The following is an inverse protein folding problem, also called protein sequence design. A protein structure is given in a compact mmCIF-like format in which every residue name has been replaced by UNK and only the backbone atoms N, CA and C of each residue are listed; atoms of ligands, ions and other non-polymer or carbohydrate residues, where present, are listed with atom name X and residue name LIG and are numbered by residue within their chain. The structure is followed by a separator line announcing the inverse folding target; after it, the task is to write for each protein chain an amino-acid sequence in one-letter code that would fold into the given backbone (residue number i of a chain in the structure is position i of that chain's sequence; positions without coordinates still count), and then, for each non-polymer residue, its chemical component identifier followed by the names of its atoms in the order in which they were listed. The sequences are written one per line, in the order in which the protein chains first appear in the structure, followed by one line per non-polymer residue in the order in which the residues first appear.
data_IF_207086860966
#
_entry.id   IF_207086860966
#
_cell.length_a   1.000
_cell.length_b   1.000
_cell.length_c   1.000
_cell.angle_alpha   90.00
_cell.angle_beta   90.00
_cell.angle_gamma   90.00
#
_symmetry.space_group_name_H-M   'P 1'
#
loop_
_entity.id
_entity.type
_entity.pdbx_description
1 polymer ?
#
# COMPACT_ATOMS: atom_id res chain seq x y z
N UNK A 1 7.90 -6.84 19.16
CA UNK A 1 6.58 -6.51 19.00
C UNK A 1 6.46 -5.77 17.86
N UNK A 2 7.68 -4.35 17.99
CA UNK A 2 7.92 -3.86 16.80
C UNK A 2 8.09 -4.11 14.93
N UNK A 3 8.23 -5.45 14.91
CA UNK A 3 8.22 -5.92 13.69
C UNK A 3 6.62 -6.30 12.72
N UNK A 4 5.42 -6.42 13.72
CA UNK A 4 4.40 -6.98 12.80
C UNK A 4 4.10 -4.95 12.19
N UNK A 5 4.52 -4.37 12.86
CA UNK A 5 4.09 -2.85 12.52
C UNK A 5 5.06 -2.91 11.07
N UNK A 6 6.26 -3.25 10.80
CA UNK A 6 6.57 -3.14 9.61
C UNK A 6 5.83 -4.22 8.27
N UNK A 7 5.01 -5.22 9.06
CA UNK A 7 4.17 -6.11 7.53
C UNK A 7 3.50 -5.38 7.49
N UNK A 8 2.51 -4.96 8.09
CA UNK A 8 1.20 -3.67 8.61
C UNK A 8 1.73 -2.69 7.44
N UNK A 9 2.56 -1.80 7.61
CA UNK A 9 3.13 -0.76 6.93
C UNK A 9 3.25 -1.40 5.36
N UNK A 10 4.06 -2.11 5.10
CA UNK A 10 4.24 -2.95 4.05
C UNK A 10 3.12 -3.12 3.30
N UNK A 11 2.16 -3.66 4.05
CA UNK A 11 1.05 -4.10 3.09
C UNK A 11 0.30 -2.27 2.45
N UNK A 12 0.32 -1.69 3.34
CA UNK A 12 -0.40 -0.44 2.92
C UNK A 12 0.85 0.54 1.95
N UNK A 13 2.38 0.62 2.09
CA UNK A 13 2.95 0.58 0.80
C UNK A 13 3.02 0.20 -0.54
N UNK A 14 2.23 -1.26 -0.77
CA UNK A 14 2.24 -2.19 -1.80
C UNK A 14 0.50 -1.75 -2.28
N UNK A 15 -0.21 -1.15 -1.11
CA UNK A 15 -1.60 -0.64 -2.15
C UNK A 15 -1.08 0.69 -2.69
N UNK A 16 -0.71 1.62 -2.09
CA UNK A 16 0.04 2.72 -2.39
C UNK A 16 1.07 2.33 -4.03
N UNK A 17 1.94 1.18 -4.15
CA UNK A 17 2.47 0.89 -4.93
C UNK A 17 1.50 0.64 -6.33
N UNK A 18 0.60 -0.03 -5.71
CA UNK A 18 -0.59 -0.34 -6.99
C UNK A 18 -0.89 0.58 -7.05
N UNK A 19 -1.85 1.59 -6.65
CA UNK A 19 -2.09 2.55 -6.99
C UNK A 19 -1.39 3.58 -7.93
N UNK A 20 -0.09 3.55 -7.46
CA UNK A 20 1.13 4.56 -8.83
C UNK A 20 0.86 3.92 -9.72
N UNK A 21 0.85 2.80 -10.25
CA UNK A 21 0.89 2.19 -11.46
C UNK A 21 -0.41 2.14 -12.35
N UNK A 22 -1.37 2.76 -11.77
CA UNK A 22 -2.49 2.82 -12.25
C UNK A 22 -2.68 4.53 -12.55
N UNK A 23 -2.73 5.40 -12.00
CA UNK A 23 -2.96 6.57 -11.34
C UNK A 23 -1.81 7.87 -10.12
N UNK A 24 -1.01 8.22 -10.90
CA UNK A 24 0.27 8.58 -9.87
C UNK A 24 -0.44 9.64 -8.79
N UNK A 25 -1.49 10.85 -9.65
CA UNK A 25 -2.06 11.64 -9.13
C UNK A 25 -3.08 11.21 -7.87
N UNK A 26 -3.65 10.45 -8.52
CA UNK A 26 -4.55 9.97 -7.08
C UNK A 26 -4.08 9.22 -6.48
N UNK A 27 -3.16 8.39 -6.32
CA UNK A 27 -2.03 7.59 -5.34
C UNK A 27 -1.27 8.79 -4.18
N UNK A 28 -1.04 9.94 -5.24
CA UNK A 28 -0.80 10.94 -4.49
C UNK A 28 -1.57 11.92 -3.12
N UNK A 29 -2.85 11.69 -3.95
CA UNK A 29 -4.12 12.72 -3.49
C UNK A 29 -4.57 11.76 -2.25
N UNK A 30 -4.42 10.91 -2.09
CA UNK A 30 -5.10 9.84 -1.27
C UNK A 30 -3.37 9.77 -0.07
N UNK A 31 -2.17 9.78 -0.25
CA UNK A 31 -1.10 9.82 0.25
C UNK A 31 -1.16 10.71 1.33
N UNK A 32 -1.54 12.35 0.36
CA UNK A 32 -1.37 13.45 1.24
C UNK A 32 -2.65 13.36 2.34
N UNK A 33 -3.63 12.62 1.93
CA UNK A 33 -5.07 12.86 3.30
C UNK A 33 -4.41 11.34 4.34
N UNK A 34 -3.41 10.79 3.65
CA UNK A 34 -2.87 9.87 5.20
C UNK A 34 -2.38 10.58 6.27
N UNK A 35 -1.26 11.04 5.36
CA UNK A 35 -0.23 11.74 6.06
C UNK A 35 -0.53 13.20 6.71
N UNK A 36 -1.54 13.85 6.39
CA UNK A 36 -1.53 15.30 6.85
C UNK A 36 -2.42 14.78 8.18
N UNK A 37 -2.79 14.08 8.56
CA UNK A 37 -3.75 13.53 9.62
C UNK A 37 -2.65 13.52 11.20
N UNK A 38 -1.64 13.17 10.37
CA UNK A 38 -0.20 12.90 11.64
C UNK A 38 -0.97 11.93 12.82
N UNK A 39 -0.10 11.96 14.03
CA UNK A 39 -0.68 11.11 15.19
C UNK A 39 -1.98 11.36 15.78
N UNK A 40 -3.02 12.19 14.92
CA UNK A 40 -4.73 12.43 15.43
C UNK A 40 -5.21 11.68 15.85
N UNK A 41 -5.01 10.28 15.06
CA UNK A 41 -5.95 9.28 14.85
C UNK A 41 -5.73 7.68 14.97
N UNK A 42 -6.33 6.69 15.31
CA UNK A 42 -6.09 5.08 15.35
C UNK A 42 -5.81 4.44 13.66
N UNK A 43 -4.71 3.80 13.74
CA UNK A 43 -4.11 3.27 12.46
C UNK A 43 -4.88 3.03 11.53
N UNK A 44 -6.47 2.56 11.86
CA UNK A 44 -7.42 2.05 10.93
C UNK A 44 -8.36 3.44 10.60
N UNK A 45 -8.05 4.28 11.81
CA UNK A 45 -9.07 5.77 10.96
C UNK A 45 -8.18 6.24 10.50
N UNK A 46 -6.88 6.63 10.33
CA UNK A 46 -6.22 7.06 9.22
C UNK A 46 -6.31 6.55 7.89
N UNK A 47 -6.36 5.32 7.46
CA UNK A 47 -6.61 4.57 6.57
C UNK A 47 -7.66 4.75 6.04
N UNK A 48 -9.13 4.45 6.85
CA UNK A 48 -10.03 4.60 6.38
C UNK A 48 -10.83 6.37 6.18
N UNK A 49 -10.18 7.37 6.57
CA UNK A 49 -9.83 8.76 6.30
C UNK A 49 -9.35 9.28 5.16
N UNK A 50 -8.59 8.27 4.64
CA UNK A 50 -7.60 8.33 3.18
C UNK A 50 -8.23 7.22 2.50
N UNK A 51 -9.42 6.71 2.85
CA UNK A 51 -10.01 5.68 1.31
C UNK A 51 -8.61 4.51 1.30
N UNK A 52 -8.02 4.47 2.04
CA UNK A 52 -7.42 3.02 1.47
C UNK A 52 -7.87 1.80 2.57
N UNK A 53 -7.80 0.50 1.79
CA UNK A 53 -7.95 -0.64 2.28
C UNK A 53 -7.01 -0.83 3.69
N UNK A 54 -8.17 -1.68 4.84
CA UNK A 54 -7.30 -2.02 6.42
C UNK A 54 -6.40 -3.43 5.57
N UNK A 55 -5.10 -3.56 6.26
CA UNK A 55 -4.55 -4.94 6.38
C UNK A 55 -5.01 -5.85 7.10
N UNK A 56 -6.04 -5.29 7.97
CA UNK A 56 -6.79 -6.56 9.18
C UNK A 56 -8.11 -7.48 7.83
N UNK A 57 -8.42 -6.59 6.69
CA UNK A 57 -9.16 -6.94 5.53
C UNK A 57 -8.90 -8.20 4.71
N UNK A 58 -9.73 -9.14 5.09
CA UNK A 58 -8.86 -10.24 4.49
C UNK A 58 -8.82 -10.38 2.74
N UNK A 59 -9.01 -9.28 2.30
CA UNK A 59 -8.71 -9.45 0.57
C UNK A 59 -7.84 -8.74 0.45
N UNK A 60 -7.03 -7.53 1.66
CA UNK A 60 -6.51 -6.37 0.98
C UNK A 60 -5.03 -7.33 0.81
N UNK A 61 -4.45 -7.99 1.88
CA UNK A 61 -3.19 -8.53 1.75
C UNK A 61 -2.74 -9.43 0.52
N UNK A 62 -3.68 -10.47 0.24
CA UNK A 62 -4.00 -10.90 -0.73
C UNK A 62 -3.75 -10.50 -2.39
N UNK A 63 -5.07 -9.20 -2.46
CA UNK A 63 -5.01 -8.63 -3.62
C UNK A 63 -3.39 -7.89 -4.16
N UNK A 64 -2.99 -7.22 -2.68
CA UNK A 64 -1.71 -6.38 -3.26
C UNK A 64 -0.82 -7.16 -3.70
N UNK A 65 -0.58 -8.45 -3.36
CA UNK A 65 0.31 -9.55 -3.36
C UNK A 65 0.19 -9.91 -4.58
N UNK A 66 -1.02 -10.11 -5.00
CA UNK A 66 -1.14 -11.25 -6.34
C UNK A 66 -1.03 -10.18 -7.66
N UNK A 67 -1.08 -8.85 -7.46
CA UNK A 67 -0.22 -7.49 -8.24
C UNK A 67 1.29 -7.69 -8.29
N UNK A 68 1.70 -7.75 -7.09
CA UNK A 68 2.87 -7.43 -7.14
C UNK A 68 3.83 -8.27 -7.27
N UNK A 69 3.10 -9.93 -7.33
CA UNK A 69 3.98 -11.06 -8.28
C UNK A 69 3.30 -10.92 -10.05
N UNK A 70 2.18 -10.31 -10.11
CA UNK A 70 2.28 -10.46 -11.96
C UNK A 70 3.13 -9.02 -11.97
N UNK A 71 3.53 -8.12 -11.81
CA UNK A 71 4.24 -7.52 -12.04
C UNK A 71 6.16 -7.72 -12.01
N UNK A 72 6.26 -8.35 -11.13
CA UNK A 72 7.58 -8.92 -10.95
C UNK A 72 7.92 -10.13 -12.40
N UNK A 73 6.75 -10.79 -12.23
CA UNK A 73 6.75 -12.23 -13.13
C UNK A 73 6.69 -11.71 -14.97
N UNK A 74 5.73 -10.21 -15.16
CA UNK A 74 6.51 -9.59 -16.17
C UNK A 74 7.37 -8.67 -16.17
N UNK A 75 8.59 -8.36 -15.29
CA UNK A 75 9.94 -7.68 -15.03
C UNK A 75 10.99 -8.62 -15.83
N UNK A 76 11.43 -7.69 -17.52
CA UNK A 76 12.36 -8.34 -18.11
C UNK A 76 13.78 -7.95 -17.12
N UNK A 77 14.69 -9.65 -17.22
CA UNK A 77 15.96 -10.03 -16.19
C UNK A 77 16.98 -9.93 -17.26
N UNK A 78 16.70 -9.41 -18.42
CA UNK A 78 18.06 -9.57 -19.10
C UNK A 78 19.01 -8.11 -18.92
N UNK A 79 18.87 -7.23 -17.97
CA UNK A 79 19.67 -6.38 -17.27
C UNK A 79 20.09 -6.21 -16.25
N UNK A 80 19.76 -7.57 -15.19
CA UNK A 80 20.28 -7.78 -13.97
C UNK A 80 21.53 -8.65 -13.49
N UNK A 81 22.50 -9.00 -15.28
CA UNK A 81 23.75 -9.37 -14.96
C UNK A 81 24.62 -9.24 -14.61
#
# INVERSE_FOLDING_TARGET
FYYIDYCLAQTVSLEFWAMIQDDLKNAWDHYMRYTEQGGSHTFTDLLKNADLASPFDEETLKSVSARAHSFLGAYDLEGIR
#
